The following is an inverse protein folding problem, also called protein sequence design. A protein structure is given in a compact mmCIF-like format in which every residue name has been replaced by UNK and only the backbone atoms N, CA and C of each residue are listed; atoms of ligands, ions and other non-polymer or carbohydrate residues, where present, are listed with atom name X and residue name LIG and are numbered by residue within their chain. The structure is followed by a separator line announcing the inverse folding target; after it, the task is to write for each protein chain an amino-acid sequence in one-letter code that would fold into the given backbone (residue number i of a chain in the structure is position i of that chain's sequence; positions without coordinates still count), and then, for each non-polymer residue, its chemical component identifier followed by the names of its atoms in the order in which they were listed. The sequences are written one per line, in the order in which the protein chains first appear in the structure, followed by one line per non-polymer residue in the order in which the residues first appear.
data_IF_596349400803
#
_entry.id   IF_596349400803
#
_cell.length_a   1.000
_cell.length_b   1.000
_cell.length_c   1.000
_cell.angle_alpha   90.00
_cell.angle_beta   90.00
_cell.angle_gamma   90.00
#
_symmetry.space_group_name_H-M   'P 1'
#
loop_
_entity.id
_entity.type
_entity.pdbx_description
1 polymer ?
#
# COMPACT_ATOMS: atom_id res chain seq x y z
N UNK A 1 3.29 -5.16 5.14
CA UNK A 1 4.32 -5.31 5.99
C UNK A 1 4.95 -6.23 5.53
N UNK A 2 4.76 -7.50 5.59
CA UNK A 2 5.49 -9.13 4.74
C UNK A 2 5.74 -8.99 4.00
N UNK A 3 5.64 -8.27 2.73
CA UNK A 3 6.15 -7.88 1.58
C UNK A 3 7.73 -7.07 1.97
N UNK A 4 7.63 -5.98 2.57
CA UNK A 4 8.11 -5.13 2.88
C UNK A 4 9.21 -5.40 3.43
N UNK A 5 8.99 -6.44 4.80
CA UNK A 5 10.12 -7.40 5.35
C UNK A 5 11.04 -8.15 4.31
N UNK A 6 10.24 -8.55 3.46
CA UNK A 6 11.20 -9.39 2.80
C UNK A 6 12.20 -8.82 2.04
N UNK A 7 11.69 -7.41 1.09
CA UNK A 7 12.77 -6.44 0.54
C UNK A 7 13.45 -6.04 2.05
N UNK A 8 13.37 -6.10 2.70
CA UNK A 8 14.37 -5.58 3.98
C UNK A 8 15.66 -6.52 3.46
N UNK A 9 14.82 -7.92 3.58
CA UNK A 9 15.83 -8.85 4.10
C UNK A 9 16.83 -9.24 2.70
N UNK A 10 16.48 -9.40 1.59
CA UNK A 10 16.87 -9.21 0.27
C UNK A 10 17.79 -7.98 -0.02
N UNK A 11 17.74 -6.75 0.63
CA UNK A 11 18.23 -5.74 0.04
C UNK A 11 18.90 -5.20 1.03
N UNK A 12 19.08 -5.35 2.57
CA UNK A 12 19.09 -4.31 3.19
C UNK A 12 18.56 -2.95 3.85
N UNK A 13 17.23 -2.38 2.48
CA UNK A 13 16.53 -1.28 3.16
C UNK A 13 15.42 -1.19 3.67
N UNK A 14 15.51 -0.58 4.80
CA UNK A 14 14.43 -0.46 6.26
C UNK A 14 12.95 -0.17 5.22
N UNK A 15 11.88 -0.76 5.49
CA UNK A 15 10.34 -0.84 5.36
C UNK A 15 10.06 0.24 5.79
N UNK A 16 10.70 1.21 6.94
CA UNK A 16 10.34 2.38 7.37
C UNK A 16 11.72 3.18 7.00
N UNK A 17 11.14 3.97 6.05
CA UNK A 17 12.24 5.14 5.60
C UNK A 17 12.21 6.60 5.83
N UNK A 18 13.06 7.09 6.62
CA UNK A 18 12.58 8.68 6.53
C UNK A 18 12.76 9.49 4.65
N UNK A 19 11.92 10.41 5.07
CA UNK A 19 12.16 10.93 3.38
C UNK A 19 12.79 11.21 2.77
N UNK A 20 14.25 11.61 3.00
CA UNK A 20 15.71 11.06 2.60
C UNK A 20 15.82 10.86 2.10
N UNK A 21 15.35 9.56 2.10
CA UNK A 21 16.34 8.00 1.31
C UNK A 21 15.17 8.02 -0.16
N UNK A 22 14.10 8.23 -0.19
CA UNK A 22 13.52 8.04 -1.10
C UNK A 22 13.77 9.50 -2.42
N UNK A 23 14.22 10.44 -1.27
CA UNK A 23 13.73 11.96 -1.97
C UNK A 23 15.39 12.72 -2.10
N UNK A 24 15.68 12.33 -1.57
CA UNK A 24 17.67 12.60 -1.27
C UNK A 24 18.37 14.32 -1.77
N UNK A 25 17.66 14.61 -3.13
CA UNK A 25 17.70 15.76 -3.60
C UNK A 25 16.93 16.61 -3.78
N UNK A 26 15.78 16.79 -2.65
CA UNK A 26 14.85 17.29 -2.05
C UNK A 26 14.64 17.82 -0.77
N UNK A 27 15.12 19.29 0.00
CA UNK A 27 15.31 19.63 1.07
C UNK A 27 14.65 19.36 2.08
N UNK A 28 12.89 19.36 1.38
CA UNK A 28 11.96 19.48 2.46
C UNK A 28 11.92 18.03 2.88
N UNK A 29 12.37 16.79 2.07
CA UNK A 29 12.64 15.78 2.94
C UNK A 29 13.33 15.34 4.45
N UNK A 30 13.90 16.48 4.57
CA UNK A 30 14.83 16.92 5.73
C UNK A 30 14.08 17.65 6.96
N UNK A 31 13.71 18.66 6.05
CA UNK A 31 12.54 19.07 7.10
C UNK A 31 11.41 18.33 7.88
N UNK A 32 10.88 17.37 7.09
CA UNK A 32 9.71 16.73 7.89
C UNK A 32 9.49 15.78 8.51
N UNK A 33 10.21 15.70 9.36
CA UNK A 33 11.07 14.26 10.31
C UNK A 33 9.84 13.53 10.90
N UNK A 34 8.79 13.82 10.91
CA UNK A 34 8.05 12.78 11.42
C UNK A 34 7.08 12.36 10.19
N UNK A 35 7.92 12.46 8.79
CA UNK A 35 6.91 11.77 7.68
C UNK A 35 8.17 10.60 7.09
N UNK A 36 7.65 9.15 7.03
CA UNK A 36 8.62 8.59 6.55
C UNK A 36 7.49 7.70 5.67
N UNK A 37 8.37 6.86 4.07
CA UNK A 37 7.97 5.81 3.24
C UNK A 37 7.91 4.82 4.26
N UNK A 38 6.64 4.36 4.36
CA UNK A 38 6.43 2.66 4.69
C UNK A 38 6.29 1.95 3.51
N UNK A 39 6.78 1.33 3.34
CA UNK A 39 7.59 0.53 2.09
C UNK A 39 7.46 1.38 0.44
N UNK A 40 7.30 1.43 -0.90
CA UNK A 40 7.69 2.10 -1.82
C UNK A 40 6.26 2.95 -2.30
N UNK A 41 5.51 2.84 -1.60
CA UNK A 41 4.12 3.06 -2.26
C UNK A 41 3.42 3.95 -0.96
N UNK A 42 3.58 3.56 0.61
CA UNK A 42 2.87 4.28 1.73
C UNK A 42 3.57 5.59 2.05
N UNK A 43 2.89 6.81 2.21
CA UNK A 43 3.55 8.21 2.68
C UNK A 43 2.65 8.00 4.00
N UNK A 44 3.42 7.82 5.17
CA UNK A 44 2.71 7.95 6.53
C UNK A 44 3.79 8.67 7.62
N UNK A 45 2.84 9.42 8.23
CA UNK A 45 3.02 10.21 9.23
C UNK A 45 2.73 10.32 11.04
N UNK A 46 3.31 10.72 11.50
CA UNK A 46 2.82 10.39 13.39
C UNK A 46 2.41 12.06 13.56
N UNK A 47 0.79 11.67 14.22
CA UNK A 47 0.07 13.05 15.07
C UNK A 47 1.35 13.37 16.61
N UNK A 48 1.98 13.84 16.34
CA UNK A 48 2.74 14.21 17.51
C UNK A 48 2.26 15.12 18.45
N UNK A 49 1.33 16.46 18.10
CA UNK A 49 0.99 17.45 19.24
C UNK A 49 -0.83 17.03 19.17
N UNK A 50 -0.59 17.59 20.71
CA UNK A 50 -2.20 17.63 21.61
C UNK A 50 -3.20 18.01 21.07
N UNK A 51 -4.38 16.81 20.75
CA UNK A 51 -5.25 17.76 20.45
C UNK A 51 -6.37 18.65 21.15
N UNK A 52 -6.67 19.59 20.29
CA UNK A 52 -7.08 21.22 20.74
C UNK A 52 -8.28 20.51 21.61
N UNK A 53 -8.71 20.72 22.80
CA UNK A 53 -9.48 21.05 23.42
C UNK A 53 -11.08 20.59 23.44
N UNK A 54 -11.32 21.83 22.39
CA UNK A 54 -12.78 21.86 21.86
C UNK A 54 -13.10 21.59 20.81
N UNK A 55 -12.00 21.32 20.03
CA UNK A 55 -12.48 20.72 18.51
C UNK A 55 -12.30 19.10 19.03
N UNK A 56 -11.76 18.69 19.69
CA UNK A 56 -11.07 17.09 19.77
C UNK A 56 -10.55 16.82 18.28
N UNK A 57 -9.45 17.91 17.53
CA UNK A 57 -8.49 17.81 16.44
C UNK A 57 -7.43 17.60 16.50
N UNK A 58 -6.02 17.01 16.41
CA UNK A 58 -4.93 17.55 16.59
C UNK A 58 -4.74 17.71 14.88
N UNK A 59 -3.69 19.11 15.11
CA UNK A 59 -2.89 19.61 13.27
C UNK A 59 -2.01 18.89 13.48
N UNK A 60 -1.48 18.80 12.20
CA UNK A 60 -0.58 18.42 11.82
C UNK A 60 0.08 18.57 10.00
N UNK A 61 0.91 19.47 9.99
CA UNK A 61 1.36 19.95 8.64
C UNK A 61 2.07 18.35 8.05
N UNK A 62 2.34 18.53 6.74
CA UNK A 62 2.20 17.48 5.97
C UNK A 62 3.07 17.99 4.55
N UNK A 63 4.05 17.42 3.97
CA UNK A 63 4.45 17.87 3.08
C UNK A 63 4.70 16.10 1.80
N UNK A 64 3.75 16.45 0.37
CA UNK A 64 3.54 15.61 -0.32
C UNK A 64 4.74 15.79 -1.20
N UNK A 65 5.29 14.90 -1.59
CA UNK A 65 6.52 15.03 -2.09
C UNK A 65 6.22 15.12 -3.98
N UNK A 66 6.56 15.80 -4.48
CA UNK A 66 6.49 15.81 -6.04
C UNK A 66 6.70 14.31 -6.95
N UNK A 67 6.25 14.72 -8.48
CA UNK A 67 6.40 13.28 -8.78
C UNK A 67 5.62 12.14 -8.79
N UNK A 68 4.97 12.20 -7.82
CA UNK A 68 3.55 11.31 -7.45
C UNK A 68 2.10 12.39 -6.89
N UNK A 69 1.35 11.98 -7.28
CA UNK A 69 -0.22 12.09 -6.45
C UNK A 69 -0.16 10.69 -5.55
N UNK A 70 -1.04 11.24 -4.61
CA UNK A 70 -1.71 10.43 -3.38
C UNK A 70 -2.84 10.28 -2.92
N UNK A 71 -3.16 9.22 -2.72
CA UNK A 71 -5.04 9.19 -2.25
C UNK A 71 -4.72 8.58 -0.75
N UNK A 72 -5.38 9.49 -0.11
CA UNK A 72 -5.88 9.61 1.55
C UNK A 72 -6.75 8.47 1.32
N UNK A 73 -6.35 7.23 1.82
CA UNK A 73 -7.58 6.21 1.90
C UNK A 73 -8.45 6.07 2.86
N UNK A 74 -8.54 7.59 4.03
CA UNK A 74 -8.96 7.69 5.04
C UNK A 74 -10.53 8.55 4.28
N UNK A 75 -10.13 9.80 3.51
CA UNK A 75 -11.21 10.49 2.98
C UNK A 75 -11.89 10.19 1.33
N UNK A 76 -10.89 9.39 1.36
CA UNK A 76 -11.10 9.35 -0.58
C UNK A 76 -10.62 10.45 -1.57
N UNK A 77 -9.76 11.24 -0.79
CA UNK A 77 -9.05 11.96 -2.08
C UNK A 77 -7.86 12.54 -2.61
N UNK A 78 -7.88 12.59 -3.62
CA UNK A 78 -6.72 12.68 -4.15
C UNK A 78 -5.69 13.48 -4.04
N UNK A 79 -4.60 13.96 -3.56
CA UNK A 79 -3.72 14.68 -2.99
C UNK A 79 -2.29 15.11 -4.41
N UNK A 80 -2.27 16.27 -4.87
CA UNK A 80 -1.15 16.53 -5.77
C UNK A 80 0.05 16.16 -4.98
N UNK A 81 1.03 15.98 -5.55
CA UNK A 81 2.53 16.06 -5.06
C UNK A 81 2.99 17.22 -5.41
N UNK A 82 4.00 17.73 -4.84
CA UNK A 82 4.75 19.15 -4.69
C UNK A 82 3.77 19.91 -4.09
N UNK A 83 3.26 19.74 -2.97
CA UNK A 83 2.32 20.86 -2.13
C UNK A 83 2.55 20.36 -0.40
N UNK A 84 2.42 21.53 0.20
CA UNK A 84 2.15 21.65 1.40
C UNK A 84 0.88 21.37 2.40
N UNK A 85 0.37 20.65 3.16
CA UNK A 85 -1.01 21.10 3.73
C UNK A 85 -0.89 21.04 5.16
N UNK A 86 -1.59 21.43 5.80
CA UNK A 86 -2.43 21.68 7.28
C UNK A 86 -3.26 21.08 7.55
N UNK A 87 -3.38 19.36 8.28
CA UNK A 87 -4.74 18.61 8.13
C UNK A 87 -4.70 18.39 9.63
N UNK A 88 -6.03 18.08 9.94
CA UNK A 88 -6.68 17.42 10.96
C UNK A 88 -6.84 16.20 11.13
N UNK A 89 -6.60 15.70 12.25
CA UNK A 89 -7.03 14.29 12.80
C UNK A 89 -7.38 14.11 14.17
N UNK A 90 -8.62 13.09 13.92
CA UNK A 90 -8.68 12.94 15.62
C UNK A 90 -8.06 11.51 16.41
N UNK A 91 -8.09 11.25 17.34
CA UNK A 91 -6.92 10.21 18.15
C UNK A 91 -7.39 8.71 17.79
N UNK A 92 -8.63 8.91 16.94
CA UNK A 92 -8.64 7.68 16.05
C UNK A 92 -8.57 7.24 15.03
N UNK A 93 -7.71 8.45 14.37
CA UNK A 93 -7.29 8.30 13.43
C UNK A 93 -5.37 8.41 13.10
N UNK A 94 -4.93 7.31 11.94
CA UNK A 94 -3.83 7.47 11.66
C UNK A 94 -3.43 7.47 10.52
N UNK A 95 -2.78 9.35 10.24
CA UNK A 95 -2.61 9.44 8.38
C UNK A 95 -1.29 8.49 7.72
N UNK A 96 -2.42 8.10 6.74
CA UNK A 96 -1.50 7.78 5.61
C UNK A 96 -1.67 7.65 4.31
N UNK A 97 -0.98 7.93 3.61
CA UNK A 97 -1.40 7.96 2.18
C UNK A 97 -0.65 6.90 1.28
N UNK A 98 -1.92 6.68 -0.29
CA UNK A 98 -1.19 5.85 -0.77
C UNK A 98 -1.06 6.42 -2.53
N UNK A 99 0.25 6.06 -2.89
CA UNK A 99 0.63 6.58 -3.89
C UNK A 99 -0.25 6.04 -4.80
N UNK A 100 -0.54 6.97 -6.11
CA UNK A 100 -1.40 6.84 -7.02
C UNK A 100 -1.19 6.02 -8.05
N UNK A 101 -1.96 5.43 -7.73
CA UNK A 101 -1.85 3.81 -9.05
C UNK A 101 -1.08 2.77 -8.22
N UNK A 102 -0.92 2.89 -7.55
CA UNK A 102 -0.06 1.82 -6.27
C UNK A 102 -0.97 0.61 -6.41
N UNK A 103 -0.66 -1.17 -6.33
CA UNK A 103 -1.41 -1.56 -5.75
C UNK A 103 -0.69 -2.42 -4.11
N UNK A 104 -1.46 -2.33 -3.56
CA UNK A 104 -1.06 -3.03 -2.04
C UNK A 104 -1.53 -4.22 -1.56
N UNK A 105 -0.94 -5.39 -1.79
CA UNK A 105 -1.32 -6.39 -0.79
C UNK A 105 -1.56 -6.63 0.61
N UNK A 106 -2.90 -7.03 0.63
CA UNK A 106 -3.47 -6.76 1.85
C UNK A 106 -4.00 -8.11 2.25
N UNK A 107 -4.12 -8.76 3.82
CA UNK A 107 -4.30 -9.83 4.23
C UNK A 107 -6.18 -9.54 4.17
N UNK A 108 -6.48 -10.61 3.70
CA UNK A 108 -8.01 -10.98 4.13
C UNK A 108 -8.71 -10.66 5.10
N UNK A 109 -10.37 -10.21 4.98
CA UNK A 109 -10.87 -10.22 6.15
C UNK A 109 -11.69 -11.15 7.35
N UNK A 110 -11.05 -12.18 6.77
CA UNK A 110 -11.19 -13.17 7.31
C UNK A 110 -10.18 -13.73 8.40
N UNK A 111 -9.25 -13.18 8.75
CA UNK A 111 -8.55 -13.31 9.97
C UNK A 111 -8.84 -12.13 10.65
N UNK A 112 -8.77 -12.49 11.79
CA UNK A 112 -8.39 -11.47 12.98
C UNK A 112 -6.95 -11.13 13.32
N UNK A 113 -6.23 -11.82 13.06
CA UNK A 113 -4.47 -11.59 13.70
C UNK A 113 -3.90 -12.39 12.19
N UNK A 114 -2.50 -11.76 12.49
CA UNK A 114 -1.85 -12.08 11.42
C UNK A 114 -1.12 -13.75 11.59
N UNK A 115 -1.42 -13.97 12.93
CA UNK A 115 -0.83 -15.72 12.95
C UNK A 115 -1.99 -16.54 11.99
N UNK A 116 -3.29 -16.00 11.86
CA UNK A 116 -3.94 -17.05 11.72
C UNK A 116 -3.70 -16.98 9.79
N UNK A 117 -4.02 -18.13 9.23
CA UNK A 117 -3.74 -18.34 7.85
C UNK A 117 -5.01 -17.78 7.20
N UNK A 118 -4.94 -17.12 6.38
CA UNK A 118 -5.85 -16.31 5.47
C UNK A 118 -5.58 -17.09 3.75
N UNK A 119 -6.72 -17.51 3.48
CA UNK A 119 -6.69 -18.44 2.26
C UNK A 119 -7.33 -17.00 1.60
N UNK A 120 -7.58 -15.76 1.55
CA UNK A 120 -7.99 -14.28 0.97
C UNK A 120 -6.33 -13.67 0.57
N UNK A 121 -6.60 -13.18 -0.39
CA UNK A 121 -5.22 -12.29 -1.15
C UNK A 121 -6.08 -10.99 -1.37
N UNK A 122 -6.14 -10.10 -0.45
CA UNK A 122 -6.43 -8.74 -0.56
C UNK A 122 -6.08 -7.56 -1.65
N UNK A 123 -6.38 -7.55 -3.00
CA UNK A 123 -5.80 -6.54 -3.48
C UNK A 123 -6.03 -4.60 -3.46
N UNK A 124 -5.24 -4.10 -3.04
CA UNK A 124 -5.99 -2.71 -3.16
C UNK A 124 -5.71 -1.67 -4.10
N UNK A 125 -6.18 -1.57 -4.85
CA UNK A 125 -5.89 -0.75 -5.89
C UNK A 125 -5.88 0.88 -6.13
N UNK A 126 -5.41 1.95 -5.83
CA UNK A 126 -5.29 3.41 -5.66
C UNK A 126 -5.75 3.53 -6.57
N UNK A 127 -6.57 4.45 -7.05
CA UNK A 127 -6.61 5.45 -7.97
C UNK A 127 -5.32 6.02 -9.07
N UNK A 128 -5.27 6.14 -10.04
CA UNK A 128 -4.32 6.89 -10.93
C UNK A 128 -3.77 6.09 -12.09
N UNK A 129 -3.86 7.09 -13.27
CA UNK A 129 -3.66 6.32 -14.52
C UNK A 129 -1.67 5.72 -14.47
N UNK A 130 -1.37 5.27 -15.86
CA UNK A 130 -0.43 4.58 -15.61
C UNK A 130 -0.42 3.03 -15.50
N UNK A 131 0.67 2.44 -15.57
CA UNK A 131 1.32 1.47 -15.21
C UNK A 131 2.06 1.15 -14.17
N UNK A 132 1.86 -0.08 -13.00
CA UNK A 132 2.70 -0.49 -11.80
C UNK A 132 2.38 -1.83 -11.65
N UNK A 133 3.29 -2.26 -10.61
CA UNK A 133 3.87 -3.32 -10.59
C UNK A 133 4.15 -3.65 -8.80
N UNK A 134 3.69 -4.66 -8.35
CA UNK A 134 3.97 -5.32 -7.27
C UNK A 134 4.25 -6.88 -6.84
N UNK A 135 4.88 -7.29 -6.03
CA UNK A 135 4.76 -8.81 -6.00
C UNK A 135 4.21 -9.50 -4.30
N UNK A 136 3.75 -10.05 -4.92
CA UNK A 136 3.25 -10.62 -3.14
C UNK A 136 4.50 -12.04 -3.13
N UNK A 137 4.56 -11.79 -1.39
CA UNK A 137 5.55 -12.60 -1.15
C UNK A 137 4.91 -13.34 -0.16
N UNK A 138 5.12 -14.72 0.19
CA UNK A 138 4.62 -15.81 1.06
C UNK A 138 5.56 -16.79 1.34
N UNK A 139 5.37 -17.51 2.62
CA UNK A 139 6.09 -18.53 2.89
C UNK A 139 5.46 -19.11 4.15
N UNK A 140 5.77 -20.09 4.76
CA UNK A 140 5.00 -20.70 6.25
C UNK A 140 4.68 -20.06 7.29
N UNK A 141 5.50 -18.80 7.25
CA UNK A 141 5.36 -17.68 8.51
C UNK A 141 5.67 -18.17 10.02
N UNK A 142 6.45 -19.53 10.40
CA UNK A 142 6.78 -20.25 11.51
C UNK A 142 8.49 -20.67 11.16
N UNK A 143 8.80 -20.93 9.74
CA UNK A 143 10.54 -21.30 10.47
C UNK A 143 11.21 -20.46 9.81
N UNK A 144 12.67 -20.62 9.44
CA UNK A 144 13.70 -20.49 9.20
C UNK A 144 13.70 -20.85 7.57
N UNK A 145 12.54 -21.72 7.11
CA UNK A 145 13.01 -21.78 5.73
C UNK A 145 12.66 -21.09 4.63
N UNK A 146 12.39 -19.81 4.91
CA UNK A 146 11.96 -18.39 4.01
C UNK A 146 13.03 -17.91 3.29
N UNK A 147 14.40 -18.24 3.59
CA UNK A 147 15.60 -18.27 2.84
C UNK A 147 15.71 -19.17 1.43
N UNK A 148 15.22 -20.10 1.41
CA UNK A 148 15.25 -20.88 0.58
C UNK A 148 13.46 -21.58 0.00
N UNK A 149 12.76 -21.99 0.71
CA UNK A 149 11.00 -22.14 0.34
C UNK A 149 10.15 -20.96 0.51
N UNK A 150 9.96 -20.51 -0.28
CA UNK A 150 8.82 -19.38 -0.58
C UNK A 150 8.35 -19.17 -1.64
N UNK A 151 7.12 -18.49 -2.07
CA UNK A 151 6.49 -18.14 -3.47
C UNK A 151 6.42 -16.78 -3.30
N UNK A 152 6.08 -16.42 -4.87
CA UNK A 152 5.85 -14.93 -5.16
C UNK A 152 5.05 -14.91 -5.87
N UNK A 153 4.01 -14.08 -6.36
CA UNK A 153 3.11 -13.62 -7.10
C UNK A 153 2.93 -12.37 -7.86
N UNK A 154 3.37 -12.52 -8.59
CA UNK A 154 3.68 -10.67 -9.33
C UNK A 154 2.36 -10.37 -9.67
N UNK A 155 2.15 -8.89 -9.77
CA UNK A 155 0.57 -8.59 -9.79
C UNK A 155 0.80 -7.02 -10.73
N UNK A 156 0.25 -6.81 -11.59
CA UNK A 156 0.52 -5.97 -12.55
C UNK A 156 -0.81 -4.61 -12.73
N UNK A 157 -0.93 -3.66 -12.87
CA UNK A 157 -1.93 -2.63 -13.34
C UNK A 157 -1.60 -2.12 -14.45
N UNK A 158 -2.31 -1.86 -15.12
CA UNK A 158 -2.37 -0.51 -16.48
C UNK A 158 -3.62 -0.46 -16.10
N UNK A 159 -3.74 1.21 -16.58
CA UNK A 159 -5.11 2.03 -16.18
C UNK A 159 -4.69 2.60 -17.24
N UNK A 160 -6.06 3.91 -17.82
CA UNK A 160 -6.20 5.04 -17.99
C UNK A 160 -7.28 5.63 -17.99
N UNK A 161 -7.73 6.68 -18.20
CA UNK A 161 -8.91 7.23 -17.74
C UNK A 161 -10.30 6.78 -17.82
N UNK A 162 -10.11 5.28 -18.39
CA UNK A 162 -11.68 4.90 -18.72
C UNK A 162 -11.41 3.28 -18.09
N UNK A 163 -10.45 2.93 -18.15
CA UNK A 163 -10.40 1.06 -18.29
C UNK A 163 -8.82 1.16 -16.84
N UNK A 164 -9.41 0.28 -16.25
CA UNK A 164 -8.19 -0.33 -15.15
C UNK A 164 -8.11 -1.84 -14.81
N UNK A 165 -7.48 -2.49 -15.43
CA UNK A 165 -7.24 -3.40 -15.63
C UNK A 165 -5.79 -4.29 -14.60
N UNK A 166 -5.78 -5.50 -13.73
CA UNK A 166 -5.29 -5.81 -12.82
C UNK A 166 -5.15 -7.37 -13.45
N UNK A 167 -3.68 -7.68 -13.54
CA UNK A 167 -3.53 -9.25 -13.75
C UNK A 167 -2.38 -9.74 -12.46
N UNK A 168 -2.95 -10.62 -12.03
CA UNK A 168 -2.06 -11.64 -11.35
C UNK A 168 -1.48 -12.83 -12.03
N UNK A 169 -0.33 -13.14 -12.20
CA UNK A 169 0.35 -13.98 -12.67
C UNK A 169 0.32 -15.16 -11.69
N UNK A 170 0.64 -16.11 -12.40
CA UNK A 170 0.76 -17.49 -11.85
C UNK A 170 1.81 -17.27 -10.90
N UNK A 171 1.62 -18.15 -9.45
CA UNK A 171 3.06 -18.35 -8.33
C UNK A 171 3.40 -19.37 -8.85
N UNK A 172 4.89 -18.86 -8.17
CA UNK A 172 6.36 -19.15 -8.21
C UNK A 172 6.86 -19.49 -7.59
N UNK A 173 7.12 -20.57 -7.18
CA UNK A 173 8.30 -21.02 -5.72
C UNK A 173 7.11 -22.09 -5.39
N UNK A 174 7.30 -22.53 -3.90
CA UNK A 174 6.64 -23.57 -3.11
C UNK A 174 6.93 -23.38 -1.59
N UNK A 175 6.36 -23.22 -0.67
CA UNK A 175 6.75 -23.76 0.66
C UNK A 175 5.57 -24.83 1.32
N UNK A 176 6.17 -25.04 2.72
CA UNK A 176 5.19 -26.12 3.60
C UNK A 176 4.26 -25.41 3.82
N UNK A 177 3.00 -25.98 3.56
CA UNK A 177 1.15 -25.61 3.69
C UNK A 177 0.73 -24.28 2.68
N UNK A 178 1.80 -24.48 1.87
CA UNK A 178 1.08 -24.03 0.79
C UNK A 178 -0.27 -23.95 0.04
N UNK A 179 -1.51 -23.30 0.30
CA UNK A 179 -2.63 -23.31 -0.04
C UNK A 179 -2.53 -22.62 -1.53
N UNK A 180 -3.22 -23.86 -2.63
CA UNK A 180 -3.88 -23.49 -3.83
C UNK A 180 -4.83 -23.06 -4.14
N UNK A 181 -6.12 -23.06 -3.23
CA UNK A 181 -7.32 -22.96 -3.35
C UNK A 181 -7.36 -20.99 -2.65
N UNK A 182 -6.28 -20.07 -3.01
CA UNK A 182 -6.36 -18.79 -3.02
C UNK A 182 -7.71 -17.93 -3.54
N UNK A 183 -8.88 -17.50 -2.52
CA UNK A 183 -9.48 -16.89 -3.51
C UNK A 183 -8.72 -15.05 -3.28
N UNK A 184 -8.94 -14.22 -4.59
CA UNK A 184 -8.62 -12.97 -4.67
C UNK A 184 -9.80 -11.85 -4.52
N UNK A 185 -9.24 -11.28 -3.74
CA UNK A 185 -10.14 -10.21 -3.49
C UNK A 185 -10.20 -8.50 -4.11
N UNK A 186 -10.43 -7.82 -5.07
CA UNK A 186 -10.13 -6.45 -5.65
C UNK A 186 -10.86 -5.80 -4.98
N UNK A 187 -9.94 -4.43 -4.63
CA UNK A 187 -11.06 -3.08 -3.83
C UNK A 187 -10.24 -2.27 -4.73
N UNK A 188 -11.00 -1.58 -5.63
CA UNK A 188 -10.93 -0.33 -6.61
C UNK A 188 -11.32 0.84 -5.72
N UNK A 189 -10.11 1.55 -5.32
CA UNK A 189 -10.41 2.84 -4.70
C UNK A 189 -10.66 4.26 -5.51
N UNK A 190 -11.54 5.17 -5.08
CA UNK A 190 -11.57 6.05 -5.57
C UNK A 190 -12.63 6.03 -7.59
N UNK A 191 -12.97 5.20 -7.01
CA UNK A 191 -13.89 4.81 -8.73
C UNK A 191 -15.20 4.59 -8.44
N UNK A 192 -15.79 5.41 -9.67
CA UNK A 192 -17.44 5.08 -9.45
C UNK A 192 -17.53 3.48 -9.81
N UNK A 193 -19.08 3.24 -10.17
CA UNK A 193 -19.41 1.81 -10.27
C UNK A 193 -19.35 1.69 -11.58
N UNK A 194 -18.77 0.71 -11.94
CA UNK A 194 -17.89 0.62 -13.48
C UNK A 194 -19.16 0.13 -14.26
N UNK A 195 -19.63 0.32 -15.71
CA UNK A 195 -20.43 -0.44 -16.73
C UNK A 195 -20.08 -1.39 -17.37
N UNK A 196 -19.05 -1.92 -16.69
CA UNK A 196 -18.77 -3.42 -17.54
C UNK A 196 -17.69 -3.82 -16.19
N UNK A 197 -17.76 -5.04 -15.96
CA UNK A 197 -16.48 -6.25 -15.52
C UNK A 197 -16.41 -6.96 -15.69
N UNK A 198 -14.86 -7.47 -16.36
CA UNK A 198 -14.74 -9.20 -16.95
C UNK A 198 -13.55 -9.27 -15.70
N UNK A 199 -14.08 -10.86 -15.51
CA UNK A 199 -12.90 -11.76 -14.92
C UNK A 199 -12.22 -13.02 -16.42
N UNK A 200 -11.03 -13.08 -16.49
CA UNK A 200 -10.52 -13.91 -17.35
C UNK A 200 -10.86 -13.58 -19.09
N UNK A 201 -11.82 -12.42 -19.35
CA UNK A 201 -12.41 -12.09 -20.70
C UNK A 201 -13.91 -12.56 -20.63
N UNK A 202 -14.51 -13.01 -19.05
CA UNK A 202 -15.96 -13.20 -19.52
C UNK A 202 -16.20 -11.87 -18.44
N UNK A 203 -17.18 -11.79 -19.04
CA UNK A 203 -18.37 -10.84 -17.96
C UNK A 203 -19.11 -11.12 -16.75
N UNK A 204 -19.05 -10.30 -15.73
CA UNK A 204 -19.36 -10.84 -14.04
C UNK A 204 -20.63 -9.89 -14.03
#
# INVERSE_FOLDING_TARGET
IYNAARQTYDTGISMCRPMYYDYAEDNEAYEWKEEFMFGDDILATTVCQPADKITGLAKRGMWFPEGNDWYDVATGTMIHGGQKDTLTYTVNENPYYVKAGAVIPMAGSDIKSLQEKSNVLKLFVAPGDGNSTTSVYEDDGESQAYKEEFATTAVSKEADASHVKVTVAARKGTYNGIDNSRRLQFVFAGVFAPEKVLVNGKEV
#
